data_IF_817534067561
#
_entry.id   IF_817534067561
#
_cell.length_a   1.000
_cell.length_b   1.000
_cell.length_c   1.000
_cell.angle_alpha   90.00
_cell.angle_beta   90.00
_cell.angle_gamma   90.00
#
_symmetry.space_group_name_H-M   'P 1'
#
loop_
_entity.id
_entity.type
_entity.pdbx_description
1 polymer ?
#
# COMPACT_ATOMS: atom_id res chain seq x y z
N UNK A 1 -18.52 16.80 -13.34
CA UNK A 1 -18.92 16.28 -13.36
C UNK A 1 -18.25 15.01 -12.15
N UNK A 2 -19.13 14.54 -11.20
CA UNK A 2 -18.69 13.29 -10.45
C UNK A 2 -19.22 11.82 -10.42
N UNK A 3 -18.66 10.85 -10.33
CA UNK A 3 -18.69 10.19 -10.50
C UNK A 3 -18.44 9.23 -9.37
N UNK A 4 -19.34 8.46 -8.90
CA UNK A 4 -19.48 7.95 -7.59
C UNK A 4 -19.78 6.31 -7.83
N UNK A 5 -18.95 5.66 -6.97
CA UNK A 5 -19.32 4.40 -7.12
C UNK A 5 -19.42 3.82 -5.69
N UNK A 6 -20.00 2.62 -5.19
CA UNK A 6 -20.60 2.39 -3.54
C UNK A 6 -21.27 1.07 -4.07
N UNK A 7 -20.23 0.59 -3.40
CA UNK A 7 -21.00 -0.97 -2.72
C UNK A 7 -20.78 -1.69 -1.15
N UNK A 8 -21.82 -0.58 -0.69
CA UNK A 8 -22.03 -0.73 1.16
C UNK A 8 -23.33 -0.49 1.05
N UNK A 9 -23.78 -1.10 2.07
CA UNK A 9 -25.47 -1.37 2.88
C UNK A 9 -25.38 -0.61 3.46
N UNK A 10 -24.40 0.59 4.12
CA UNK A 10 -24.48 1.64 5.13
C UNK A 10 -25.78 2.45 4.64
N UNK A 11 -26.44 2.78 5.43
CA UNK A 11 -27.63 3.83 5.20
C UNK A 11 -26.69 5.04 5.27
N UNK A 12 -27.96 6.13 4.51
CA UNK A 12 -27.26 7.07 4.07
C UNK A 12 -25.59 7.67 3.76
N UNK A 13 -24.88 6.63 3.56
CA UNK A 13 -23.64 6.96 2.82
C UNK A 13 -23.27 7.30 1.40
N UNK A 14 -24.28 7.27 0.82
CA UNK A 14 -24.67 8.11 -0.85
C UNK A 14 -24.43 9.34 -0.58
N UNK A 15 -25.46 9.68 0.30
CA UNK A 15 -25.47 11.16 0.45
C UNK A 15 -23.97 11.91 1.11
N UNK A 16 -23.08 10.90 1.94
CA UNK A 16 -22.10 11.56 2.77
C UNK A 16 -21.21 11.72 1.61
N UNK A 17 -20.94 10.20 0.49
CA UNK A 17 -19.99 10.38 -0.79
C UNK A 17 -20.13 11.50 -1.48
N UNK A 18 -21.32 11.77 -1.67
CA UNK A 18 -21.33 12.87 -2.56
C UNK A 18 -21.00 14.26 -2.20
N UNK A 19 -21.18 14.55 -0.92
CA UNK A 19 -20.15 15.49 -0.59
C UNK A 19 -19.13 15.76 0.07
N UNK A 20 -18.58 14.29 -0.31
CA UNK A 20 -17.08 14.28 1.03
C UNK A 20 -16.05 15.36 -0.01
N UNK A 21 -16.10 15.78 -1.90
CA UNK A 21 -14.95 16.41 -1.70
C UNK A 21 -15.00 17.59 -0.91
N UNK A 22 -16.59 18.46 -0.48
CA UNK A 22 -16.02 19.38 0.36
C UNK A 22 -15.69 19.41 2.18
N UNK A 23 -16.31 18.25 2.56
CA UNK A 23 -15.79 18.20 3.78
C UNK A 23 -14.78 17.52 4.24
N UNK A 24 -14.09 16.93 2.86
CA UNK A 24 -12.08 16.19 2.80
C UNK A 24 -11.56 17.59 3.29
N UNK A 25 -11.53 18.86 3.07
CA UNK A 25 -11.03 20.12 2.87
C UNK A 25 -11.16 20.45 4.55
N UNK A 26 -12.65 20.55 5.17
CA UNK A 26 -12.81 20.66 6.40
C UNK A 26 -12.57 20.09 7.50
N UNK A 27 -13.26 18.66 7.35
CA UNK A 27 -13.33 17.99 8.51
C UNK A 27 -12.52 16.67 8.60
N UNK A 28 -12.57 15.76 9.32
CA UNK A 28 -11.85 14.34 9.85
C UNK A 28 -10.30 14.64 10.21
N UNK A 29 -9.70 13.58 10.69
CA UNK A 29 -8.57 13.65 11.41
C UNK A 29 -7.45 13.45 10.64
N UNK A 30 -6.67 14.67 10.02
CA UNK A 30 -5.48 13.86 8.93
C UNK A 30 -4.65 12.54 9.90
N UNK A 31 -4.53 11.48 9.31
CA UNK A 31 -3.64 10.45 9.48
C UNK A 31 -2.09 10.52 8.54
N UNK A 32 -2.07 11.50 7.08
CA UNK A 32 -0.69 11.54 6.20
C UNK A 32 -1.45 12.91 5.49
N UNK A 33 -0.66 13.98 5.35
CA UNK A 33 -0.14 14.76 4.14
C UNK A 33 0.76 15.10 3.84
N UNK A 34 0.29 14.81 2.29
CA UNK A 34 1.62 14.43 1.51
C UNK A 34 1.02 14.64 -0.23
N UNK A 35 2.14 13.76 -0.87
CA UNK A 35 0.90 13.52 -2.29
C UNK A 35 -0.13 12.99 -2.26
N UNK A 36 -0.70 11.99 -1.44
CA UNK A 36 -1.93 11.34 -0.93
C UNK A 36 -2.29 11.93 0.21
N UNK A 37 -3.20 11.84 0.98
CA UNK A 37 -3.97 12.91 1.87
C UNK A 37 -4.84 11.37 2.50
N UNK A 38 -4.72 11.27 3.45
CA UNK A 38 -5.49 10.11 4.43
C UNK A 38 -5.97 10.47 5.19
N UNK A 39 -7.62 10.73 5.41
CA UNK A 39 -8.25 11.29 6.91
C UNK A 39 -9.28 10.28 7.05
N UNK A 40 -9.31 10.12 8.60
CA UNK A 40 -10.43 9.26 9.27
C UNK A 40 -11.86 10.13 9.52
N UNK A 41 -12.85 9.79 9.25
CA UNK A 41 -14.35 10.75 9.52
C UNK A 41 -14.73 9.32 10.41
N UNK A 42 -15.75 10.10 11.39
CA UNK A 42 -16.60 9.19 12.03
C UNK A 42 -17.55 9.54 11.57
N UNK A 43 -18.66 7.74 11.09
CA UNK A 43 -19.65 7.65 10.44
C UNK A 43 -20.58 6.53 11.09
N UNK A 44 -21.43 7.42 12.14
CA UNK A 44 -22.22 6.49 13.58
C UNK A 44 -21.11 5.77 14.18
N UNK A 45 -21.58 4.34 14.14
CA UNK A 45 -20.47 3.35 14.57
C UNK A 45 -19.28 2.89 14.05
N UNK A 46 -19.52 3.21 12.84
CA UNK A 46 -18.21 3.14 11.60
C UNK A 46 -17.15 4.20 12.25
N UNK A 47 -16.08 3.89 11.73
CA UNK A 47 -14.81 4.60 11.67
C UNK A 47 -14.57 4.56 9.52
N UNK A 48 -14.52 5.70 9.14
CA UNK A 48 -14.18 6.01 7.18
C UNK A 48 -12.93 6.06 7.57
N UNK A 49 -11.71 5.53 6.63
CA UNK A 49 -10.89 6.25 6.16
C UNK A 49 -10.82 6.66 4.38
N UNK A 50 -10.51 8.19 4.20
CA UNK A 50 -10.59 8.30 2.91
C UNK A 50 -9.61 8.84 2.66
N UNK A 51 -8.72 8.56 1.54
CA UNK A 51 -7.71 8.04 1.16
C UNK A 51 -7.86 9.36 -0.33
N UNK A 52 -7.47 10.43 -0.59
CA UNK A 52 -7.12 10.98 -1.14
C UNK A 52 -6.26 11.28 -2.28
N UNK A 53 -6.01 11.13 -3.53
CA UNK A 53 -5.37 10.52 -3.98
C UNK A 53 -4.58 12.41 -5.45
N UNK A 54 -3.74 13.16 -4.94
CA UNK A 54 -3.70 14.06 -5.74
C UNK A 54 -2.47 13.62 -6.45
N UNK A 55 -3.67 14.74 -7.84
CA UNK A 55 -2.84 14.83 -9.14
C UNK A 55 -1.46 14.83 -9.40
N UNK A 56 -0.75 14.38 -9.85
CA UNK A 56 0.93 14.55 -10.38
C UNK A 56 0.98 14.90 -11.56
N UNK A 57 1.00 16.23 -11.44
CA UNK A 57 1.98 16.95 -12.83
C UNK A 57 0.83 16.51 -14.33
N UNK A 58 0.86 17.93 -15.29
CA UNK A 58 0.78 17.77 -16.14
C UNK A 58 1.86 16.41 -17.52
N UNK A 59 2.77 15.90 -16.70
CA UNK A 59 3.65 15.30 -17.35
C UNK A 59 2.65 13.57 -17.79
N UNK A 60 1.79 13.29 -16.04
CA UNK A 60 1.39 11.90 -16.60
C UNK A 60 0.30 12.19 -17.72
N UNK A 61 -0.10 13.30 -17.53
CA UNK A 61 -1.09 14.07 -18.49
C UNK A 61 -1.27 13.41 -20.18
N UNK A 62 -0.48 13.45 -20.50
CA UNK A 62 0.01 13.06 -22.13
C UNK A 62 0.33 11.44 -22.22
N UNK A 63 0.55 10.72 -21.66
CA UNK A 63 0.88 9.48 -21.74
C UNK A 63 -0.12 8.71 -21.45
N UNK A 64 -1.33 8.43 -20.68
CA UNK A 64 -1.95 8.55 -20.38
C UNK A 64 -3.85 8.99 -20.48
N UNK A 65 -4.45 9.48 -21.37
CA UNK A 65 -5.40 10.23 -21.84
C UNK A 65 -6.94 9.39 -21.65
N UNK A 66 -6.91 8.53 -22.00
CA UNK A 66 -8.21 7.84 -22.04
C UNK A 66 -8.68 6.46 -21.61
N UNK A 67 -7.84 5.43 -21.09
CA UNK A 67 -7.71 4.28 -20.65
C UNK A 67 -7.83 3.46 -19.43
N UNK A 68 -6.80 4.45 -19.11
CA UNK A 68 -6.35 4.08 -17.25
C UNK A 68 -7.31 4.25 -15.95
N UNK A 69 -7.75 3.16 -15.66
CA UNK A 69 -8.40 3.12 -14.13
C UNK A 69 -7.93 4.15 -13.11
N UNK A 70 -8.31 4.80 -12.87
CA UNK A 70 -7.46 6.00 -11.51
C UNK A 70 -6.90 5.44 -10.18
N UNK A 71 -6.29 5.82 -9.62
CA UNK A 71 -5.50 5.13 -8.22
C UNK A 71 -6.74 4.79 -7.28
N UNK A 72 -7.70 5.48 -7.01
CA UNK A 72 -8.67 5.42 -6.37
C UNK A 72 -9.51 4.19 -6.52
N UNK A 73 -9.88 3.99 -7.97
CA UNK A 73 -10.74 2.75 -9.15
C UNK A 73 -9.75 1.62 -9.02
N UNK A 74 -8.42 1.76 -9.08
CA UNK A 74 -7.68 0.59 -8.70
C UNK A 74 -7.72 -0.24 -7.25
N UNK A 75 -7.59 1.06 -6.34
CA UNK A 75 -7.66 0.57 -5.29
C UNK A 75 -8.28 -0.32 -4.60
N UNK A 76 -9.89 0.22 -5.15
CA UNK A 76 -11.17 -0.14 -4.52
C UNK A 76 -11.35 -1.74 -5.50
N UNK A 77 -11.17 -2.12 -6.18
CA UNK A 77 -10.98 -2.93 -7.27
C UNK A 77 -10.34 -4.28 -6.76
N UNK A 78 -8.68 -3.62 -6.24
CA UNK A 78 -7.99 -4.51 -5.61
C UNK A 78 -7.99 -5.02 -4.20
N UNK A 79 -9.02 -3.96 -3.60
CA UNK A 79 -9.51 -4.62 -2.60
C UNK A 79 -10.20 -5.47 -2.35
N UNK A 80 -11.44 -5.70 -3.38
CA UNK A 80 -12.10 -6.90 -3.39
C UNK A 80 -12.15 -7.84 -3.74
N UNK A 81 -10.93 -7.89 -4.91
CA UNK A 81 -10.27 -9.03 -5.44
C UNK A 81 -9.50 -10.10 -4.05
N UNK A 82 -8.84 -9.12 -3.01
CA UNK A 82 -8.08 -9.60 -1.99
C UNK A 82 -9.13 -9.83 -0.56
N UNK A 83 -9.77 -9.53 -1.13
CA UNK A 83 -11.18 -9.89 0.21
C UNK A 83 -11.39 -11.27 0.09
N UNK A 84 -11.86 -11.44 -1.24
CA UNK A 84 -12.72 -12.46 -2.28
C UNK A 84 -11.33 -13.69 -2.13
N UNK A 85 -10.24 -13.34 -1.75
CA UNK A 85 -8.73 -14.39 -2.09
C UNK A 85 -8.64 -14.89 -0.69
N UNK A 86 -9.68 -14.31 0.45
CA UNK A 86 -9.27 -14.29 1.80
C UNK A 86 -7.99 -13.55 2.32
N UNK A 87 -7.65 -12.45 2.13
CA UNK A 87 -6.62 -11.87 2.32
C UNK A 87 -7.27 -10.14 3.25
N UNK A 88 -6.54 -10.07 3.89
CA UNK A 88 -7.01 -8.67 4.86
C UNK A 88 -6.48 -7.79 4.17
N UNK A 89 -7.81 -7.04 4.11
CA UNK A 89 -7.01 -5.02 3.87
C UNK A 89 -8.61 -4.64 4.31
N UNK A 90 -8.40 -3.57 4.22
CA UNK A 90 -9.98 -2.55 5.15
C UNK A 90 -10.73 -2.86 4.18
N UNK A 91 -12.41 -2.93 4.40
CA UNK A 91 -13.56 -3.03 3.96
C UNK A 91 -13.61 -1.96 3.00
N UNK A 92 -13.44 -2.49 1.31
CA UNK A 92 -13.90 -1.26 0.84
C UNK A 92 -15.42 -0.93 0.35
N UNK A 93 -15.77 0.45 0.77
CA UNK A 93 -16.68 0.70 0.40
C UNK A 93 -17.01 1.72 -0.98
N UNK A 94 -16.19 2.14 -1.43
CA UNK A 94 -16.76 2.91 -2.57
C UNK A 94 -15.02 3.84 -3.30
N UNK A 95 -15.73 4.56 -4.48
CA UNK A 95 -14.53 5.86 -4.76
C UNK A 95 -15.37 6.55 -5.81
N UNK A 96 -14.95 7.84 -5.37
CA UNK A 96 -15.34 8.94 -6.18
C UNK A 96 -14.36 9.60 -7.20
N UNK A 97 -14.59 9.68 -8.01
CA UNK A 97 -13.80 10.40 -9.19
C UNK A 97 -14.23 12.08 -9.42
N UNK A 98 -13.86 13.03 -9.36
CA UNK A 98 -14.62 14.75 -9.65
C UNK A 98 -13.77 15.02 -10.76
N UNK A 99 -14.30 15.46 -11.65
CA UNK A 99 -14.13 15.73 -13.51
C UNK A 99 -14.36 17.06 -13.27
N UNK A 100 -13.50 18.29 -13.68
CA UNK A 100 -13.56 19.05 -14.36
C UNK A 100 -13.56 19.55 -15.60
N UNK A 101 -13.63 21.25 -15.99
CA UNK A 101 -13.77 21.20 -17.42
C UNK A 101 -12.98 20.35 -18.53
N UNK A 102 -13.15 19.83 -19.42
CA UNK A 102 -13.00 18.56 -20.33
C UNK A 102 -12.80 17.38 -19.87
N UNK A 103 -14.06 16.98 -18.49
CA UNK A 103 -13.80 15.63 -18.27
C UNK A 103 -12.40 15.57 -17.34
N UNK A 104 -11.29 16.18 -17.31
CA UNK A 104 -10.10 16.16 -17.15
C UNK A 104 -10.42 15.43 -15.39
N UNK A 105 -9.88 14.50 -15.35
CA UNK A 105 -9.63 14.46 -13.25
C UNK A 105 -9.30 15.66 -12.84
N UNK A 106 -9.66 16.21 -11.75
CA UNK A 106 -9.30 16.48 -10.68
C UNK A 106 -8.99 16.14 -9.44
N UNK A 107 -9.92 15.33 -8.87
CA UNK A 107 -9.61 14.56 -7.77
C UNK A 107 -10.44 13.24 -7.73
N UNK A 108 -9.49 12.51 -6.87
CA UNK A 108 -9.90 10.86 -6.89
C UNK A 108 -9.69 10.68 -5.30
N UNK A 109 -10.93 9.96 -5.05
CA UNK A 109 -11.02 9.37 -3.57
C UNK A 109 -11.28 7.73 -3.27
N UNK A 110 -10.52 6.79 -2.47
CA UNK A 110 -10.93 5.97 -1.99
C UNK A 110 -11.09 5.90 -0.95
N UNK A 111 -12.53 5.16 -0.46
CA UNK A 111 -13.06 4.89 0.74
C UNK A 111 -13.67 3.52 1.23
N UNK A 112 -13.22 3.13 2.73
CA UNK A 112 -13.14 1.80 3.31
C UNK A 112 -13.31 2.33 4.66
N UNK A 113 -13.56 1.44 5.22
CA UNK A 113 -13.48 0.77 6.85
C UNK A 113 -12.24 1.46 7.15
N UNK A 114 -12.00 2.31 8.26
CA UNK A 114 -10.73 2.47 8.96
C UNK A 114 -10.96 0.89 9.81
N UNK A 115 -9.87 0.13 9.40
CA UNK A 115 -10.16 -0.89 10.70
C UNK A 115 -8.83 -0.86 11.74
N UNK A 116 -9.71 -1.53 12.75
CA UNK A 116 -8.44 -0.73 14.05
C UNK A 116 -7.50 -2.31 14.18
N UNK A 117 -6.10 -1.86 14.48
CA UNK A 117 -4.52 -2.34 14.37
C UNK A 117 -4.22 -2.10 15.34
N UNK A 118 -3.00 -2.58 15.79
CA UNK A 118 -2.15 -2.87 16.70
C UNK A 118 -1.27 -1.69 16.45
N UNK A 119 -0.33 -1.89 14.97
CA UNK A 119 0.91 -1.78 14.60
C UNK A 119 0.86 -2.03 13.18
N UNK A 120 2.32 -1.15 12.75
CA UNK A 120 2.77 -1.67 11.37
C UNK A 120 3.89 -2.24 11.53
N UNK A 121 4.12 -2.85 10.67
CA UNK A 121 5.71 -3.55 10.09
C UNK A 121 6.72 -2.80 10.25
N UNK A 122 6.83 -1.48 9.92
CA UNK A 122 7.06 -0.20 10.47
C UNK A 122 7.53 0.06 11.98
N UNK A 123 6.34 -0.08 12.59
CA UNK A 123 6.97 0.04 13.85
C UNK A 123 7.29 -1.01 14.42
N UNK A 124 7.32 -2.40 13.80
CA UNK A 124 7.98 -3.22 14.61
C UNK A 124 9.61 -3.40 13.93
N UNK A 125 9.86 -3.14 12.98
CA UNK A 125 11.11 -2.97 12.32
C UNK A 125 11.77 -1.69 12.78
N UNK A 126 11.25 -0.83 13.40
CA UNK A 126 12.13 0.37 14.22
C UNK A 126 12.25 0.18 15.92
N UNK A 127 11.94 -1.31 16.67
CA UNK A 127 11.92 -1.75 17.93
C UNK A 127 10.99 -1.16 18.43
N UNK A 128 9.75 -0.72 18.11
CA UNK A 128 8.73 -0.42 19.36
C UNK A 128 8.36 -2.17 19.96
N UNK A 129 8.42 -2.92 19.02
CA UNK A 129 8.10 -4.19 19.90
C UNK A 129 9.14 -4.87 19.81
N UNK A 130 10.23 -5.07 20.95
CA UNK A 130 11.39 -5.77 20.79
C UNK A 130 11.27 -7.35 21.04
N UNK A 131 10.27 -7.74 21.87
CA UNK A 131 9.69 -8.94 22.63
C UNK A 131 9.32 -9.81 21.47
N UNK A 132 8.19 -9.38 20.86
CA UNK A 132 7.74 -9.53 19.74
C UNK A 132 8.06 -9.87 18.06
N UNK A 133 8.96 -9.09 18.24
CA UNK A 133 9.63 -8.35 16.87
C UNK A 133 10.40 -9.91 16.03
N UNK A 134 10.62 -10.90 16.41
CA UNK A 134 11.17 -12.08 15.72
C UNK A 134 10.37 -12.89 15.78
N UNK A 135 9.40 -12.86 16.12
CA UNK A 135 8.39 -13.99 16.01
C UNK A 135 7.50 -13.15 15.07
N UNK A 136 7.55 -12.03 14.44
CA UNK A 136 6.44 -11.57 13.98
C UNK A 136 6.74 -11.06 12.50
N UNK A 137 8.36 -11.08 12.39
CA UNK A 137 9.24 -11.24 10.76
C UNK A 137 8.92 -12.77 10.64
N UNK A 138 9.36 -13.39 11.07
CA UNK A 138 9.07 -15.08 10.88
C UNK A 138 7.99 -15.52 10.04
N UNK A 139 6.42 -14.78 11.25
CA UNK A 139 5.25 -14.77 11.04
C UNK A 139 4.96 -14.53 9.38
N UNK A 140 5.19 -13.33 9.39
CA UNK A 140 5.48 -12.44 8.61
C UNK A 140 5.69 -13.01 6.79
N UNK A 141 7.39 -13.11 7.18
CA UNK A 141 7.72 -13.78 6.02
C UNK A 141 7.06 -15.27 5.51
N UNK A 142 6.53 -16.15 6.52
CA UNK A 142 5.51 -17.42 6.47
C UNK A 142 4.21 -16.94 5.65
N UNK A 143 3.53 -16.08 5.83
CA UNK A 143 2.38 -15.63 5.26
C UNK A 143 2.29 -15.11 4.02
N UNK A 144 3.72 -14.26 3.84
CA UNK A 144 3.99 -13.50 2.80
C UNK A 144 4.49 -15.37 1.28
N UNK A 145 4.83 -16.34 2.03
CA UNK A 145 4.80 -17.00 1.41
C UNK A 145 4.10 -18.50 1.19
N UNK A 146 3.10 -18.70 2.22
CA UNK A 146 1.84 -19.45 2.35
C UNK A 146 0.36 -18.64 1.73
N UNK A 147 0.73 -17.10 1.74
CA UNK A 147 -0.54 -16.88 1.49
C UNK A 147 -0.63 -16.04 0.27
N UNK A 148 -0.15 -14.91 0.60
CA UNK A 148 0.02 -13.95 -0.21
C UNK A 148 0.49 -14.26 -2.19
N UNK A 149 1.97 -14.98 -2.34
CA UNK A 149 2.34 -15.06 -2.84
C UNK A 149 1.88 -16.32 -4.04
N UNK A 150 1.70 -17.33 -3.31
CA UNK A 150 0.57 -18.60 -4.10
C UNK A 150 -0.51 -18.19 -4.38
N UNK A 151 -1.47 -17.00 -3.66
CA UNK A 151 -2.49 -16.45 -4.07
C UNK A 151 -2.46 -15.05 -5.58
N UNK A 152 -0.79 -15.46 -5.82
CA UNK A 152 -0.50 -14.61 -7.27
C UNK A 152 -0.52 -13.25 -6.67
N UNK A 153 -0.64 -12.57 -5.50
CA UNK A 153 -0.41 -11.82 -5.39
C UNK A 153 0.98 -10.86 -5.04
N UNK A 154 1.22 -9.75 -5.98
CA UNK A 154 2.63 -8.91 -5.80
C UNK A 154 2.22 -7.75 -5.87
N UNK A 155 2.62 -6.75 -4.66
CA UNK A 155 2.92 -5.81 -4.29
C UNK A 155 4.08 -4.93 -4.82
N UNK A 156 4.04 -4.22 -5.32
CA UNK A 156 4.89 -3.41 -6.61
C UNK A 156 5.90 -2.56 -5.58
N UNK A 157 5.13 -1.75 -4.59
CA UNK A 157 5.42 -0.70 -3.51
C UNK A 157 5.40 -1.62 -1.89
N UNK A 158 5.54 -2.75 -2.17
CA UNK A 158 5.63 -3.21 -0.66
C UNK A 158 6.69 -2.76 0.44
N UNK A 159 6.21 -1.86 1.05
CA UNK A 159 7.29 -0.95 2.02
C UNK A 159 6.46 -1.61 3.53
N UNK A 160 7.37 -1.82 4.70
CA UNK A 160 7.04 -2.27 5.78
C UNK A 160 5.69 -1.61 6.39
N UNK A 161 5.70 -0.12 5.85
CA UNK A 161 4.49 0.83 6.59
C UNK A 161 2.72 0.14 5.51
N UNK A 162 3.39 -0.46 4.89
CA UNK A 162 1.80 -0.72 4.11
C UNK A 162 1.33 -2.24 4.77
N UNK A 163 2.05 -2.80 5.81
CA UNK A 163 1.20 -4.09 6.37
C UNK A 163 0.71 -3.79 7.81
N UNK A 164 -0.29 -3.97 8.18
CA UNK A 164 -1.27 -3.71 9.05
C UNK A 164 -0.92 -4.70 10.55
N UNK A 165 -0.79 -4.48 11.18
CA UNK A 165 -0.31 -5.90 12.13
C UNK A 165 -1.47 -6.04 13.22
N UNK A 166 -2.56 -6.99 13.25
CA UNK A 166 -3.26 -7.32 14.16
C UNK A 166 -2.71 -8.63 15.35
N UNK A 167 -2.51 -8.35 16.84
CA UNK A 167 -2.53 -8.96 17.92
C UNK A 167 -3.44 -10.42 17.56
N UNK A 168 -3.11 -11.32 17.92
CA UNK A 168 -4.70 -12.46 18.20
C UNK A 168 -4.60 -12.93 19.40
N UNK A 169 -5.99 -13.03 20.22
CA UNK A 169 -5.94 -13.43 21.89
C UNK A 169 -5.03 -14.62 22.20
N UNK A 170 -4.57 -15.28 21.01
CA UNK A 170 -4.19 -17.05 21.30
C UNK A 170 -2.31 -16.57 20.79
N UNK A 171 -1.87 -15.38 20.65
CA UNK A 171 -0.54 -14.98 20.91
C UNK A 171 0.10 -14.64 19.40
N UNK A 172 -0.90 -14.98 18.34
CA UNK A 172 -0.46 -14.60 17.13
C UNK A 172 -0.35 -13.36 16.25
N UNK A 173 -0.16 -13.15 15.22
CA UNK A 173 -0.20 -12.22 14.43
C UNK A 173 -1.02 -12.00 12.98
N UNK A 174 -1.94 -11.44 12.75
CA UNK A 174 -2.62 -10.99 11.52
C UNK A 174 -2.16 -9.93 10.91
N UNK A 175 -1.94 -10.18 9.36
CA UNK A 175 -1.50 -9.21 8.61
C UNK A 175 -2.80 -8.79 7.73
N UNK A 176 -2.40 -7.37 7.34
CA UNK A 176 -3.72 -6.61 6.62
C UNK A 176 -2.88 -6.01 5.93
N UNK A 177 -3.26 -6.05 4.34
CA UNK A 177 -2.37 -5.07 3.66
C UNK A 177 -3.29 -3.71 3.33
N UNK A 178 -2.18 -2.51 3.04
CA UNK A 178 -3.23 -1.15 2.36
C UNK A 178 -1.96 -0.56 0.90
N UNK A 179 -2.47 0.58 0.70
CA UNK A 179 -1.97 1.01 -0.38
C UNK A 179 -2.33 -0.04 -2.02
N UNK A 180 -3.10 -0.54 -2.07
CA UNK A 180 -3.35 -1.31 -2.95
C UNK A 180 -3.21 -1.07 -4.79
N UNK A 181 -3.29 0.30 -4.49
CA UNK A 181 -3.36 0.52 -6.22
C UNK A 181 -2.02 0.51 -7.28
N UNK A 182 -1.15 -0.39 -6.68
CA UNK A 182 -0.19 -1.10 -6.99
C UNK A 182 -0.08 -2.68 -6.94
N UNK A 183 -0.53 -3.18 -6.58
CA UNK A 183 -0.86 -4.81 -6.67
C UNK A 183 -0.81 -5.03 -7.94
N UNK A 184 -0.42 -6.39 -7.78
CA UNK A 184 -0.55 -7.34 -9.51
C UNK A 184 -1.01 -8.48 -8.47
N UNK A 185 -2.36 -8.56 -9.96
CA UNK A 185 -2.87 -10.17 -9.38
C UNK A 185 -2.31 -11.05 -10.71
N UNK A 186 -1.34 -11.75 -10.38
CA UNK A 186 -0.91 -12.73 -11.27
C UNK A 186 -1.32 -14.46 -11.73
N UNK A 187 -1.34 -14.88 -12.47
CA UNK A 187 -1.51 -16.52 -12.66
C UNK A 187 -0.46 -16.98 -11.72
N UNK A 188 0.32 -16.50 -11.89
CA UNK A 188 1.77 -17.62 -11.22
C UNK A 188 3.04 -16.69 -10.89
N UNK A 189 3.36 -16.56 -9.16
CA UNK A 189 4.66 -15.90 -9.35
C UNK A 189 5.74 -16.91 -8.30
N UNK A 190 6.49 -16.38 -9.19
CA UNK A 190 7.96 -17.67 -9.29
C UNK A 190 8.58 -17.33 -7.62
N UNK A 191 9.46 -18.01 -7.01
CA UNK A 191 10.10 -17.93 -5.39
C UNK A 191 10.65 -16.97 -5.90
N UNK A 192 11.50 -16.92 -6.98
CA UNK A 192 12.24 -15.40 -7.37
C UNK A 192 11.40 -14.07 -7.12
N UNK A 193 10.61 -13.98 -8.16
CA UNK A 193 9.44 -12.88 -7.94
C UNK A 193 8.90 -12.60 -6.48
N UNK A 194 8.54 -13.80 -5.96
CA UNK A 194 8.30 -13.61 -4.52
C UNK A 194 9.21 -13.26 -3.97
N UNK A 195 10.36 -13.63 -3.39
CA UNK A 195 11.02 -13.23 -2.50
C UNK A 195 11.50 -11.44 -2.79
N UNK A 196 11.76 -11.32 -3.86
CA UNK A 196 12.13 -10.19 -4.87
C UNK A 196 10.94 -9.04 -4.26
N UNK A 197 9.75 -9.88 -3.95
CA UNK A 197 8.55 -8.57 -3.52
C UNK A 197 9.03 -7.85 -2.04
N UNK A 198 9.73 -8.43 -1.37
CA UNK A 198 10.14 -7.92 0.09
C UNK A 198 11.31 -6.95 0.14
N UNK A 199 12.14 -6.71 -0.88
CA UNK A 199 13.29 -5.87 -0.79
C UNK A 199 13.26 -4.65 -0.62
N UNK A 200 11.60 -3.85 -0.24
CA UNK A 200 11.64 -2.72 0.04
C UNK A 200 11.06 -2.63 1.22
N UNK A 201 11.45 -4.01 1.77
CA UNK A 201 10.67 -3.91 3.70
C UNK A 201 11.51 -3.42 4.53
N UNK A 202 13.10 -3.47 4.42
CA UNK A 202 14.15 -3.14 5.42
C UNK A 202 15.44 -2.53 3.98
N UNK A 203 16.27 -2.36 4.94
CA UNK A 203 17.51 -2.19 4.57
C UNK A 203 18.17 -2.58 4.98
N UNK A 204 18.57 -2.85 6.46
CA UNK A 204 19.49 -4.20 7.28
C UNK A 204 19.28 -5.59 6.01
N UNK A 205 20.64 -5.96 6.14
CA UNK A 205 20.99 -7.44 5.37
C UNK A 205 20.49 -8.25 6.48
N UNK A 206 20.60 -8.28 7.27
CA UNK A 206 20.03 -9.56 8.72
C UNK A 206 18.72 -9.66 8.66
N UNK A 207 18.20 -8.08 8.56
CA UNK A 207 16.35 -8.63 8.79
C UNK A 207 15.88 -9.33 7.49
N UNK A 208 16.82 -8.99 6.26
CA UNK A 208 16.08 -9.59 5.07
C UNK A 208 17.10 -11.04 5.04
N UNK A 209 17.92 -11.54 5.34
CA UNK A 209 18.89 -12.93 5.19
C UNK A 209 17.21 -13.84 6.41
N UNK A 210 17.24 -13.09 7.38
CA UNK A 210 16.02 -13.45 8.52
C UNK A 210 14.57 -13.67 7.67
N UNK A 211 14.43 -12.43 6.80
CA UNK A 211 12.86 -13.09 6.17
C UNK A 211 13.21 -13.94 4.97
N UNK A 212 14.51 -13.91 4.29
CA UNK A 212 14.73 -15.04 3.42
C UNK A 212 14.81 -16.32 3.38
N UNK A 213 15.18 -16.75 4.82
CA UNK A 213 15.37 -18.24 6.05
C UNK A 213 13.96 -18.94 6.11
N UNK A 214 12.95 -17.82 6.47
CA UNK A 214 11.44 -18.22 7.23
C UNK A 214 10.83 -18.31 5.84
N UNK A 215 10.91 -17.55 4.86
CA UNK A 215 9.98 -17.87 3.67
C UNK A 215 10.56 -19.11 2.63
N UNK A 216 11.86 -19.19 2.35
CA UNK A 216 12.55 -20.35 1.95
C UNK A 216 12.33 -21.30 2.63
N UNK A 217 12.19 -21.76 4.03
CA UNK A 217 11.70 -22.52 4.72
C UNK A 217 10.13 -23.22 4.04
N UNK A 218 9.62 -22.27 4.09
CA UNK A 218 8.00 -22.71 3.73
C UNK A 218 7.93 -23.07 2.16
N UNK A 219 8.57 -22.30 1.24
CA UNK A 219 8.88 -22.54 -0.22
C UNK A 219 9.48 -23.77 -0.12
N UNK A 220 10.31 -24.33 0.56
CA UNK A 220 10.78 -25.51 0.59
C UNK A 220 11.82 -25.50 -0.55
N UNK A 221 12.71 -23.79 0.14
CA UNK A 221 13.93 -23.85 -1.12
C UNK A 221 15.19 -23.20 -0.05
N UNK A 222 16.32 -23.53 -0.86
CA UNK A 222 17.87 -22.90 0.14
C UNK A 222 17.60 -21.72 0.42
N UNK A 223 17.70 -21.75 1.91
CA UNK A 223 17.63 -20.46 2.61
C UNK A 223 18.57 -19.25 2.32
N UNK A 224 20.15 -19.71 2.05
CA UNK A 224 21.24 -18.98 1.78
C UNK A 224 20.75 -17.97 0.39
N UNK A 225 20.70 -18.80 -0.63
CA UNK A 225 19.85 -18.66 -2.03
C UNK A 225 18.86 -17.45 -2.21
N UNK A 226 17.98 -17.94 -1.40
CA UNK A 226 17.11 -16.73 -0.89
C UNK A 226 17.51 -15.24 -0.55
N UNK A 227 18.14 -15.65 0.69
CA UNK A 227 19.14 -14.54 1.18
C UNK A 227 19.60 -13.68 -0.12
N UNK A 228 20.48 -14.31 -0.99
CA UNK A 228 21.45 -13.22 -1.80
C UNK A 228 20.68 -12.84 -2.85
N UNK A 229 19.46 -13.56 -3.40
CA UNK A 229 18.43 -13.14 -4.19
C UNK A 229 17.79 -11.40 -3.28
N UNK A 230 17.39 -11.92 -2.18
CA UNK A 230 16.97 -10.47 -1.59
C UNK A 230 17.38 -9.46 -1.72
N UNK A 231 18.65 -9.63 -0.93
CA UNK A 231 20.02 -8.73 -0.39
C UNK A 231 20.26 -8.14 -1.82
N UNK A 232 20.55 -9.00 -2.95
CA UNK A 232 21.33 -8.74 -4.13
C UNK A 232 20.10 -7.75 -4.63
N UNK A 233 19.13 -7.93 -4.73
CA UNK A 233 17.86 -7.42 -5.37
C UNK A 233 17.57 -5.78 -4.29
N UNK A 234 17.35 -5.97 -2.96
CA UNK A 234 17.57 -4.70 -2.85
C UNK A 234 18.86 -3.37 -2.95
N UNK A 235 19.74 -4.21 -2.77
CA UNK A 235 21.23 -3.22 -3.01
C UNK A 235 21.32 -2.71 -4.36
N UNK A 236 21.09 -3.57 -5.73
CA UNK A 236 20.55 -3.04 -6.92
C UNK A 236 19.55 -2.41 -7.04
N UNK A 237 18.29 -2.38 -6.21
CA UNK A 237 17.31 -1.28 -5.98
C UNK A 237 17.36 0.24 -5.68
N UNK A 238 18.52 -0.29 -4.54
CA UNK A 238 19.05 1.04 -3.53
C UNK A 238 19.87 2.26 -4.65
N UNK A 239 20.83 1.41 -5.45
CA UNK A 239 21.61 1.84 -6.22
C UNK A 239 20.82 2.72 -7.54
N UNK A 240 20.08 1.69 -8.01
CA UNK A 240 19.10 2.22 -8.96
C UNK A 240 18.65 3.85 -8.52
N UNK A 241 18.03 3.57 -7.27
CA UNK A 241 17.73 4.78 -7.02
C UNK A 241 18.22 5.66 -6.56
N UNK A 242 19.94 5.77 -5.96
CA UNK A 242 20.11 6.88 -6.03
C UNK A 242 20.74 7.68 -7.41
N UNK A 243 21.18 6.45 -8.41
CA UNK A 243 21.52 7.27 -10.00
C UNK A 243 20.07 8.14 -10.44
N UNK A 244 18.80 7.34 -10.06
CA UNK A 244 17.49 7.97 -10.61
C UNK A 244 17.72 9.51 -9.87
N UNK A 245 17.87 9.44 -8.75
CA UNK A 245 17.56 10.44 -7.86
C UNK A 245 18.59 11.67 -7.85
N UNK A 246 19.88 11.25 -8.57
CA UNK A 246 20.38 12.00 -9.14
C UNK A 246 20.44 12.63 -9.73
N UNK A 247 20.51 12.18 -11.10
CA UNK A 247 20.04 12.14 -12.21
C UNK A 247 18.93 13.11 -12.76
N UNK A 248 17.74 13.29 -11.26
CA UNK A 248 16.75 14.50 -11.45
C UNK A 248 16.65 15.85 -10.95
N UNK A 249 17.95 15.50 -9.84
CA UNK A 249 18.38 16.68 -9.20
C UNK A 249 19.57 17.27 -10.27
N UNK A 250 20.45 17.08 -11.41
CA UNK A 250 21.02 17.67 -11.73
C UNK A 250 19.71 18.56 -13.24
N UNK A 251 18.89 17.80 -13.42
CA UNK A 251 17.48 18.30 -14.18
C UNK A 251 16.94 19.47 -12.99
N UNK A 252 16.99 19.64 -12.19
CA UNK A 252 16.05 20.33 -11.06
C UNK A 252 17.03 21.24 -11.71
N UNK A 253 16.02 23.00 -11.96
CA UNK A 253 16.59 24.10 -12.06
C UNK A 253 16.96 24.63 -10.70
N UNK A 254 18.31 25.30 -10.96
CA UNK A 254 18.76 25.68 -9.58
C UNK A 254 18.23 27.15 -8.92
N UNK A 255 17.91 26.96 -7.38
CA UNK A 255 17.32 27.78 -7.28
C UNK A 255 18.14 29.43 -7.17
N UNK A 256 17.44 30.56 -7.91
CA UNK A 256 18.39 31.59 -7.15
C UNK A 256 19.02 31.91 -6.23
N UNK A 257 20.01 31.85 -5.72
CA UNK A 257 19.99 32.31 -4.29
C UNK A 257 19.79 34.02 -4.64
N UNK A 258 18.39 34.50 -3.88
CA UNK A 258 18.14 35.83 -3.73
C UNK A 258 19.36 36.22 -2.58
N UNK A 259 20.39 36.70 -2.99
CA UNK A 259 21.42 37.60 -2.03
C UNK A 259 20.49 38.80 -1.32
#
# INVERSE_FOLDING_TARGET
MQTIKIESRLPGLGHFLKNLPIFFEKEGITLKKGRNEIKIFDYGEFRLCVKAFKKVTIFNRMMYSCFRKTKAQRSYEIAKKLLRKGIDTPQPLGYIIVKGKWAIIRQNYYISIFNNHHFTLSDVLNGKHPKDQEQILKEYAEWMALDIHPKGILHEDMSAGNVLIIKNENGNFSFSLIDLNRIKIKKRISHRQGIRNLRKINNRPSVLAFLAEHYAYVAKGNPGRYAFFLIGSQLLFAHMRRITKGFLHSLAPKKEIRC
#
